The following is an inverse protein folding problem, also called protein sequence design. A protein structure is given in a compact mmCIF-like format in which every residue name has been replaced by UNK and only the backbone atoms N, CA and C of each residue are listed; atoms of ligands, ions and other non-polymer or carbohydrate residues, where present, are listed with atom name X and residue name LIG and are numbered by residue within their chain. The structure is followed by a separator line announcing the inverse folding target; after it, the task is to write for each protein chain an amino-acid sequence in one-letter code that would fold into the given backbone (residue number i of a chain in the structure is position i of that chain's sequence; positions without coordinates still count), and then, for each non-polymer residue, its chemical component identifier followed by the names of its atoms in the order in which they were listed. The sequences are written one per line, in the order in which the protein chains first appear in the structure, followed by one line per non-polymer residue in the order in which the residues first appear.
data_IF_352915165846
#
_entry.id   IF_352915165846
#
_cell.length_a   1.000
_cell.length_b   1.000
_cell.length_c   1.000
_cell.angle_alpha   90.00
_cell.angle_beta   90.00
_cell.angle_gamma   90.00
#
_symmetry.space_group_name_H-M   'P 1'
#
loop_
_entity.id
_entity.type
_entity.pdbx_description
1 polymer ?
#
# COMPACT_ATOMS: atom_id res chain seq x y z
N UNK A 1 -15.33 -11.94 -18.60
CA UNK A 1 -14.66 -12.94 -19.93
C UNK A 1 -14.39 -12.19 -21.17
N UNK A 2 -15.42 -11.90 -21.82
CA UNK A 2 -15.58 -11.19 -22.62
C UNK A 2 -15.27 -9.65 -22.67
N UNK A 3 -15.38 -8.89 -21.62
CA UNK A 3 -14.74 -7.67 -21.61
C UNK A 3 -13.35 -7.69 -20.75
N UNK A 4 -12.82 -8.78 -20.81
CA UNK A 4 -11.70 -9.05 -20.34
C UNK A 4 -10.54 -8.75 -22.37
N UNK A 5 -11.27 -9.84 -22.64
CA UNK A 5 -10.46 -10.20 -24.26
C UNK A 5 -10.82 -8.89 -25.31
N UNK A 6 -12.21 -8.28 -24.87
CA UNK A 6 -12.26 -6.66 -25.59
C UNK A 6 -11.26 -6.04 -24.85
N UNK A 7 -10.93 -5.79 -23.80
CA UNK A 7 -9.99 -4.68 -23.03
C UNK A 7 -8.21 -4.84 -23.83
N UNK A 8 -8.49 -6.13 -23.69
CA UNK A 8 -6.58 -6.36 -24.03
C UNK A 8 -6.72 -6.13 -25.79
N UNK A 9 -7.39 -6.67 -26.64
CA UNK A 9 -7.45 -6.28 -27.80
C UNK A 9 -7.68 -4.97 -28.00
N UNK A 10 -8.40 -4.01 -27.52
CA UNK A 10 -8.61 -2.43 -28.00
C UNK A 10 -6.54 -2.16 -27.10
N UNK A 11 -5.69 -2.85 -26.86
CA UNK A 11 -4.65 -2.47 -26.00
C UNK A 11 -3.41 -3.09 -27.01
N UNK A 12 -3.73 -3.69 -27.99
CA UNK A 12 -2.76 -4.74 -28.92
C UNK A 12 -2.29 -5.97 -27.70
N UNK A 13 -2.76 -6.19 -26.88
CA UNK A 13 -2.19 -7.16 -25.67
C UNK A 13 -2.86 -8.71 -25.87
N UNK A 14 -4.04 -8.89 -26.59
CA UNK A 14 -4.26 -10.40 -27.27
C UNK A 14 -4.69 -9.80 -28.45
N UNK A 15 -4.45 -11.53 -29.24
CA UNK A 15 -4.96 -11.20 -30.91
C UNK A 15 -6.09 -12.65 -31.25
N UNK A 16 -6.39 -13.15 -29.69
CA UNK A 16 -7.12 -14.25 -29.68
C UNK A 16 -8.40 -14.31 -30.16
N UNK A 17 -9.08 -15.86 -29.72
CA UNK A 17 -10.57 -15.67 -30.09
C UNK A 17 -11.65 -14.77 -28.90
N UNK A 18 -12.48 -15.79 -28.98
CA UNK A 18 -13.69 -14.95 -27.85
C UNK A 18 -13.39 -14.70 -26.73
N UNK A 19 -12.56 -15.64 -26.14
CA UNK A 19 -11.78 -15.12 -24.38
C UNK A 19 -10.08 -15.30 -24.34
N UNK A 20 -9.89 -14.77 -23.74
CA UNK A 20 -8.46 -15.24 -23.10
C UNK A 20 -7.52 -16.21 -22.67
N UNK A 21 -7.30 -16.58 -23.09
CA UNK A 21 -7.29 -18.19 -22.08
C UNK A 21 -5.44 -18.27 -22.14
N UNK A 22 -5.36 -19.30 -21.07
CA UNK A 22 -3.90 -19.58 -20.31
C UNK A 22 -3.83 -20.57 -20.75
N UNK A 23 -2.28 -21.05 -20.78
CA UNK A 23 -2.17 -23.09 -20.57
C UNK A 23 -1.01 -22.90 -19.00
N UNK A 24 -2.05 -23.27 -18.28
CA UNK A 24 -1.05 -23.42 -16.52
C UNK A 24 -1.26 -24.83 -16.25
N UNK A 25 -0.58 -25.60 -16.27
CA UNK A 25 0.00 -27.03 -15.49
C UNK A 25 -0.77 -27.97 -16.96
N UNK A 26 -0.92 -27.64 -17.98
CA UNK A 26 -1.20 -28.80 -19.41
C UNK A 26 -3.18 -28.20 -19.30
N UNK A 27 -3.76 -27.42 -18.17
CA UNK A 27 -5.04 -26.93 -18.66
C UNK A 27 -5.62 -25.80 -19.40
N UNK A 28 -6.45 -25.60 -19.51
CA UNK A 28 -6.69 -24.32 -20.65
C UNK A 28 -7.72 -23.34 -19.35
N UNK A 29 -7.11 -22.44 -18.86
CA UNK A 29 -7.84 -21.37 -18.07
C UNK A 29 -8.52 -20.35 -18.82
N UNK A 30 -9.50 -19.62 -18.77
CA UNK A 30 -10.28 -18.62 -19.04
C UNK A 30 -10.06 -17.33 -18.01
N UNK A 31 -9.25 -16.25 -18.82
CA UNK A 31 -9.42 -15.11 -17.90
C UNK A 31 -10.56 -14.21 -17.75
N UNK A 32 -11.44 -14.12 -16.66
CA UNK A 32 -12.68 -13.69 -16.26
C UNK A 32 -12.29 -12.29 -16.14
N UNK A 33 -11.52 -11.57 -15.23
CA UNK A 33 -11.32 -10.64 -15.14
C UNK A 33 -9.55 -10.78 -14.81
N UNK A 34 -9.10 -9.20 -14.58
CA UNK A 34 -7.43 -8.86 -14.74
C UNK A 34 -7.43 -7.69 -13.62
N UNK A 35 -8.85 -7.35 -12.36
CA UNK A 35 -8.84 -6.75 -11.14
C UNK A 35 -8.35 -5.53 -11.40
N UNK A 36 -8.75 -4.68 -12.39
CA UNK A 36 -9.28 -3.06 -12.54
C UNK A 36 -9.52 -2.90 -12.06
N UNK A 37 -9.58 -2.06 -10.69
CA UNK A 37 -10.45 -1.44 -9.77
C UNK A 37 -9.39 -0.36 -8.88
N UNK A 38 -9.91 0.94 -8.52
CA UNK A 38 -9.86 1.03 -7.28
C UNK A 38 -8.64 0.50 -6.03
N UNK A 39 -7.54 0.88 -6.26
CA UNK A 39 -6.91 0.53 -4.61
C UNK A 39 -8.49 0.93 -3.18
N UNK A 40 -8.10 -0.17 -2.21
CA UNK A 40 -8.89 -0.15 -1.17
C UNK A 40 -7.53 1.22 -0.11
N UNK A 41 -7.66 1.93 0.61
CA UNK A 41 -6.91 2.68 1.93
C UNK A 41 -5.65 1.64 2.14
N UNK A 42 -5.85 0.86 2.65
CA UNK A 42 -4.87 -0.12 2.88
C UNK A 42 -3.99 -0.67 2.29
N UNK A 43 -4.61 -0.84 0.72
CA UNK A 43 -3.60 -1.37 -0.27
C UNK A 43 -2.34 0.02 -0.87
N UNK A 44 -3.01 0.78 -0.62
CA UNK A 44 -2.72 2.42 -1.24
C UNK A 44 -1.21 2.64 -0.24
N UNK A 45 -1.64 2.18 1.52
CA UNK A 45 -0.51 2.53 2.21
C UNK A 45 0.15 1.58 2.14
N UNK A 46 -0.38 0.05 2.01
CA UNK A 46 0.68 -0.79 1.70
C UNK A 46 1.34 -0.65 0.51
N UNK A 47 1.41 -0.16 -0.07
CA UNK A 47 2.03 0.21 -1.87
C UNK A 47 3.05 1.22 -1.64
N UNK A 48 2.77 1.97 -0.54
CA UNK A 48 4.09 2.83 -0.22
C UNK A 48 4.68 2.52 0.70
N UNK A 49 4.54 1.23 1.62
CA UNK A 49 5.52 0.64 2.27
C UNK A 49 5.23 0.87 3.52
N UNK A 50 4.30 1.00 4.04
CA UNK A 50 3.83 1.44 5.35
C UNK A 50 3.80 0.60 6.09
N UNK A 51 3.71 -0.15 7.40
CA UNK A 51 3.06 -1.56 8.22
C UNK A 51 1.93 -1.70 8.25
N UNK A 52 1.70 -2.84 8.04
CA UNK A 52 0.31 -3.59 7.82
C UNK A 52 -0.71 -3.01 9.22
N UNK A 53 0.11 -2.60 10.58
CA UNK A 53 -0.38 -2.37 11.47
C UNK A 53 -0.24 -0.85 11.73
N UNK A 54 0.24 -0.18 10.61
CA UNK A 54 -0.24 1.46 10.62
C UNK A 54 -1.45 1.93 10.80
N UNK A 55 -2.06 2.75 11.50
CA UNK A 55 -3.77 3.21 12.12
C UNK A 55 -3.56 4.41 10.91
N UNK A 56 -4.58 4.20 9.90
CA UNK A 56 -5.51 4.79 9.26
C UNK A 56 -6.40 5.34 9.25
N UNK A 57 -7.24 4.40 9.99
CA UNK A 57 -8.84 4.57 10.55
C UNK A 57 -9.35 6.00 11.19
N UNK A 58 -8.36 6.51 11.62
CA UNK A 58 -8.38 8.11 12.35
C UNK A 58 -7.34 8.31 13.55
N UNK A 59 -7.25 9.40 13.95
CA UNK A 59 -6.77 9.98 15.32
C UNK A 59 -7.42 9.81 16.69
N UNK A 60 -6.47 9.61 17.68
CA UNK A 60 -6.91 9.64 19.05
C UNK A 60 -6.60 11.05 19.32
N UNK A 61 -7.71 11.32 19.90
CA UNK A 61 -7.58 12.96 20.56
C UNK A 61 -8.33 12.71 22.32
N UNK A 62 -7.44 13.74 22.97
CA UNK A 62 -7.83 13.96 24.49
C UNK A 62 -6.65 12.46 24.67
N UNK A 63 -5.41 12.37 24.33
CA UNK A 63 -4.68 11.49 24.44
C UNK A 63 -3.75 11.70 25.81
N UNK A 64 -3.73 13.21 26.47
CA UNK A 64 -3.76 13.89 27.41
C UNK A 64 -4.60 14.08 28.48
N UNK A 65 -5.72 13.82 28.55
CA UNK A 65 -6.81 13.39 29.51
C UNK A 65 -7.17 12.32 29.73
N UNK A 66 -7.84 12.31 30.89
CA UNK A 66 -8.41 10.70 31.80
C UNK A 66 -9.39 9.78 30.48
N UNK A 67 -9.67 10.74 29.12
CA UNK A 67 -11.22 10.24 28.47
C UNK A 67 -10.59 10.07 27.00
N UNK A 68 -9.83 9.42 26.60
CA UNK A 68 -8.98 10.01 24.69
C UNK A 68 -10.63 9.28 24.11
N UNK A 69 -10.47 9.75 23.58
CA UNK A 69 -11.64 9.86 22.20
C UNK A 69 -11.21 9.07 20.53
N UNK A 70 -11.27 8.68 20.44
CA UNK A 70 -10.97 7.95 18.57
C UNK A 70 -12.12 8.48 17.55
N UNK A 71 -11.21 9.34 16.84
CA UNK A 71 -11.73 10.49 15.60
C UNK A 71 -11.59 9.66 14.38
N UNK A 72 -12.86 9.23 13.73
CA UNK A 72 -12.74 8.63 12.52
C UNK A 72 -12.22 9.26 11.58
N UNK A 73 -11.50 8.74 10.51
CA UNK A 73 -11.39 8.98 8.62
C UNK A 73 -12.22 8.83 8.02
N UNK A 74 -13.40 9.30 7.24
CA UNK A 74 -14.04 8.82 5.36
C UNK A 74 -12.86 8.59 5.08
N UNK A 75 -12.96 7.36 3.79
CA UNK A 75 -12.52 6.79 3.09
C UNK A 75 -11.31 8.08 2.59
N UNK A 76 -11.90 8.95 1.50
CA UNK A 76 -11.40 10.33 0.99
C UNK A 76 -10.37 11.04 1.68
N UNK A 77 -10.85 10.79 3.09
CA UNK A 77 -9.42 11.56 3.79
C UNK A 77 -8.52 10.31 4.09
N UNK A 78 -8.46 9.09 4.34
CA UNK A 78 -7.28 8.28 4.49
C UNK A 78 -6.75 8.10 2.53
N UNK A 79 -7.53 8.24 1.82
CA UNK A 79 -6.78 7.91 0.33
C UNK A 79 -5.68 9.66 0.60
N UNK A 80 -6.15 10.38 1.04
CA UNK A 80 -6.19 12.36 0.97
C UNK A 80 -4.81 12.17 1.96
N UNK A 81 -5.02 10.96 2.54
CA UNK A 81 -2.92 11.02 3.89
C UNK A 81 -2.43 10.28 3.21
N UNK A 82 -2.84 9.41 2.37
CA UNK A 82 -1.94 8.29 1.65
C UNK A 82 -1.27 9.17 0.44
N UNK A 83 -1.88 9.93 -0.43
CA UNK A 83 -1.30 10.44 -1.53
C UNK A 83 -0.47 11.76 -0.74
N UNK A 84 -0.15 12.52 -0.15
CA UNK A 84 0.33 13.15 0.76
C UNK A 84 1.84 12.94 1.39
N UNK A 85 1.41 11.57 1.88
CA UNK A 85 2.75 11.04 2.58
C UNK A 85 3.80 10.54 1.63
N UNK A 86 5.01 9.99 2.47
CA UNK A 86 6.42 10.21 1.92
C UNK A 86 6.52 8.43 2.36
N UNK A 87 7.16 8.03 1.07
CA UNK A 87 7.17 6.52 1.30
C UNK A 87 8.10 6.03 2.35
N UNK A 88 7.99 5.55 3.65
CA UNK A 88 8.78 5.57 4.64
C UNK A 88 9.81 4.48 4.28
N UNK A 89 10.29 3.45 3.74
CA UNK A 89 11.34 2.81 3.17
C UNK A 89 12.71 4.03 2.39
N UNK A 90 12.14 4.70 1.79
CA UNK A 90 12.83 6.12 1.20
C UNK A 90 13.05 6.81 1.71
N UNK A 91 12.12 7.56 2.89
CA UNK A 91 12.86 8.35 3.76
C UNK A 91 13.59 7.81 4.67
N UNK A 92 13.56 6.33 5.05
CA UNK A 92 14.86 6.52 6.29
C UNK A 92 15.84 6.14 5.23
N UNK A 93 16.06 5.53 3.98
CA UNK A 93 17.31 5.36 3.33
C UNK A 93 17.71 7.02 2.93
N UNK A 94 17.00 8.42 2.62
CA UNK A 94 17.02 9.46 2.86
C UNK A 94 18.14 9.78 3.74
N UNK A 95 17.56 9.59 4.98
CA UNK A 95 17.52 9.89 6.54
C UNK A 95 19.18 9.10 6.89
N UNK A 96 19.36 7.98 6.15
CA UNK A 96 20.54 7.27 6.73
C UNK A 96 21.83 8.10 6.18
N UNK A 97 21.48 8.11 4.83
CA UNK A 97 22.69 7.98 4.55
C UNK A 97 23.24 9.94 4.67
N UNK A 98 22.26 10.75 5.07
CA UNK A 98 22.67 11.91 5.00
C UNK A 98 22.43 12.70 6.56
N UNK A 99 21.99 11.89 7.54
CA UNK A 99 21.94 12.47 8.79
C UNK A 99 22.56 11.18 9.71
N UNK A 100 23.70 10.39 9.50
CA UNK A 100 24.26 9.43 10.22
C UNK A 100 25.04 9.79 11.34
N UNK A 101 25.20 11.30 11.21
CA UNK A 101 25.73 12.36 12.66
C UNK A 101 25.00 12.81 13.54
N UNK A 102 23.83 12.08 13.50
CA UNK A 102 22.41 12.69 14.17
C UNK A 102 21.58 11.10 14.90
N UNK A 103 22.24 10.05 14.64
CA UNK A 103 21.90 8.59 14.99
C UNK A 103 22.38 8.38 16.59
N UNK A 104 21.27 8.82 17.15
CA UNK A 104 21.28 8.30 18.77
C UNK A 104 22.43 6.65 18.65
N UNK A 105 23.96 7.02 19.32
CA UNK A 105 24.62 5.50 19.80
C UNK A 105 24.18 4.87 20.67
N UNK A 106 22.98 4.00 20.10
CA UNK A 106 22.58 3.14 21.00
C UNK A 106 23.23 2.54 21.88
N UNK A 107 24.75 2.31 21.69
CA UNK A 107 25.70 1.16 22.74
C UNK A 107 25.63 1.61 23.72
N UNK A 108 25.37 3.08 24.38
CA UNK A 108 26.03 3.57 25.74
C UNK A 108 24.86 3.02 26.58
N UNK A 109 23.37 2.55 26.59
CA UNK A 109 22.34 2.39 27.29
C UNK A 109 22.46 0.93 27.80
N UNK A 110 23.08 -0.48 27.02
CA UNK A 110 23.21 -1.49 27.82
C UNK A 110 24.35 -2.12 28.14
N UNK A 111 25.62 -1.31 28.83
CA UNK A 111 26.37 -0.81 29.45
C UNK A 111 26.07 -0.61 30.80
N UNK A 112 24.89 -0.34 31.55
CA UNK A 112 24.55 -0.06 32.48
C UNK A 112 23.55 -0.45 33.23
N UNK A 113 23.44 -1.55 32.19
CA UNK A 113 22.13 -2.43 33.23
C UNK A 113 22.42 -3.50 33.87
#
# INVERSE_FOLDING_TARGET
ARAVADFLRAHDAWAGGEFVTLEIGGQTFVVVDIGMRMLTPRELFNAQGFPADYVIEGVWQGVETDDPTFKPFAKDVQVSCCGNSVCPPLAEAIVRANCAHLAANIEQEAAHG
#
